data_IF_670762523527
#
_entry.id   IF_670762523527
#
_cell.length_a   1.000
_cell.length_b   1.000
_cell.length_c   1.000
_cell.angle_alpha   90.00
_cell.angle_beta   90.00
_cell.angle_gamma   90.00
#
_symmetry.space_group_name_H-M   'P 1'
#
loop_
_entity.id
_entity.type
_entity.pdbx_description
1 polymer ?
#
# COMPACT_ATOMS: atom_id res chain seq x y z
N UNK A 1 -11.78 -36.07 25.53
CA UNK A 1 -10.20 -36.04 26.50
C UNK A 1 -9.77 -35.18 25.14
N UNK A 2 -9.20 -36.26 23.88
CA UNK A 2 -7.99 -36.03 23.34
C UNK A 2 -8.61 -34.59 22.14
N UNK A 3 -9.42 -34.12 22.07
CA UNK A 3 -10.24 -33.17 21.35
C UNK A 3 -9.75 -31.95 22.20
N UNK A 4 -10.10 -31.81 23.23
CA UNK A 4 -9.68 -30.80 24.48
C UNK A 4 -7.97 -30.69 24.59
N UNK A 5 -7.57 -31.52 24.90
CA UNK A 5 -6.30 -31.45 24.82
C UNK A 5 -5.95 -30.92 23.75
N UNK A 6 -5.71 -31.02 22.39
CA UNK A 6 -5.74 -30.61 21.13
C UNK A 6 -5.92 -29.38 20.66
N UNK A 7 -7.43 -28.93 21.58
CA UNK A 7 -7.66 -27.76 21.40
C UNK A 7 -6.37 -26.92 22.46
N UNK A 8 -6.41 -27.00 23.52
CA UNK A 8 -5.33 -26.89 24.64
C UNK A 8 -4.21 -26.37 23.62
N UNK A 9 -3.53 -26.99 23.17
CA UNK A 9 -2.25 -26.93 22.82
C UNK A 9 -2.26 -25.82 21.89
N UNK A 10 -3.31 -25.98 20.90
CA UNK A 10 -3.57 -24.89 19.92
C UNK A 10 -3.81 -23.02 20.55
N UNK A 11 -4.54 -23.55 21.51
CA UNK A 11 -4.98 -22.01 22.35
C UNK A 11 -3.56 -21.74 22.81
N UNK A 12 -2.73 -22.46 23.64
CA UNK A 12 -1.41 -22.25 24.29
C UNK A 12 -0.02 -21.81 23.23
N UNK A 13 -0.19 -22.34 21.95
CA UNK A 13 0.95 -21.72 20.74
C UNK A 13 0.25 -20.70 20.10
N UNK A 14 -1.20 -20.34 19.67
CA UNK A 14 -1.83 -18.71 19.31
C UNK A 14 -1.14 -17.88 20.43
N UNK A 15 -1.41 -18.42 21.83
CA UNK A 15 -0.83 -17.14 22.92
C UNK A 15 0.51 -16.88 22.79
N UNK A 16 1.16 -17.64 22.44
CA UNK A 16 2.70 -17.51 22.85
C UNK A 16 3.28 -16.96 21.59
N UNK A 17 2.54 -17.34 20.22
CA UNK A 17 2.75 -16.37 19.12
C UNK A 17 2.35 -14.63 19.24
N UNK A 18 1.55 -14.63 19.68
CA UNK A 18 0.96 -13.04 19.88
C UNK A 18 1.72 -12.52 21.16
N UNK A 19 2.59 -13.32 22.34
CA UNK A 19 3.25 -12.98 23.19
C UNK A 19 4.61 -12.30 22.62
N UNK A 20 4.64 -13.15 21.70
CA UNK A 20 6.23 -12.54 20.33
C UNK A 20 5.90 -12.12 19.27
N UNK A 21 4.95 -11.28 19.02
CA UNK A 21 4.92 -10.17 17.78
C UNK A 21 5.10 -8.84 18.62
N UNK A 22 6.38 -8.46 17.53
CA UNK A 22 6.32 -7.60 17.86
C UNK A 22 5.35 -6.08 16.51
N UNK A 23 5.50 -5.00 17.06
CA UNK A 23 4.86 -4.13 15.99
C UNK A 23 5.48 -3.22 15.56
N UNK A 24 5.60 -3.12 13.90
CA UNK A 24 6.60 -2.23 13.05
C UNK A 24 5.47 -1.32 12.37
N UNK A 25 6.37 0.06 12.50
CA UNK A 25 5.91 0.72 11.42
C UNK A 25 6.59 0.84 10.23
N UNK A 26 5.91 1.07 8.61
CA UNK A 26 6.60 1.72 7.70
C UNK A 26 6.58 3.38 7.67
N UNK A 27 7.77 3.62 7.02
CA UNK A 27 8.68 5.08 7.58
C UNK A 27 8.63 5.05 5.99
N UNK A 28 7.93 5.95 5.12
CA UNK A 28 8.24 6.15 3.40
C UNK A 28 9.37 7.16 3.75
N UNK A 29 9.85 7.32 2.32
CA UNK A 29 10.93 8.43 2.29
C UNK A 29 10.28 9.89 2.11
N UNK A 30 10.74 10.80 2.81
CA UNK A 30 10.21 12.45 2.89
C UNK A 30 10.23 12.75 1.49
N UNK A 31 9.13 13.94 1.68
CA UNK A 31 8.55 14.29 0.08
C UNK A 31 7.19 13.26 -0.55
N UNK A 32 7.65 12.54 -2.30
CA UNK A 32 6.72 12.18 -3.22
C UNK A 32 6.79 10.77 -2.46
N UNK A 33 5.64 10.40 -2.15
CA UNK A 33 5.14 9.13 -2.00
C UNK A 33 5.36 7.43 -2.39
N UNK A 34 5.05 8.08 -4.05
CA UNK A 34 5.57 7.56 -4.99
C UNK A 34 6.29 8.09 -6.22
N UNK A 35 7.06 7.14 -6.40
CA UNK A 35 8.11 7.17 -7.75
C UNK A 35 7.98 6.00 -8.69
N UNK A 36 8.02 6.84 -9.72
CA UNK A 36 8.05 5.52 -11.10
C UNK A 36 9.23 4.80 -11.36
N UNK A 37 8.24 3.05 -11.95
CA UNK A 37 9.69 2.24 -11.67
C UNK A 37 10.38 2.45 -12.43
N UNK A 38 11.91 2.50 -12.31
CA UNK A 38 13.02 2.42 -13.68
C UNK A 38 13.42 1.16 -14.45
N UNK A 39 13.10 0.10 -13.94
CA UNK A 39 13.40 -1.15 -13.99
C UNK A 39 12.75 -1.68 -15.78
N UNK A 40 11.53 -0.84 -15.94
CA UNK A 40 10.59 -1.12 -16.86
C UNK A 40 10.54 0.55 -17.75
N UNK A 41 10.69 0.48 -18.70
CA UNK A 41 10.63 2.04 -19.02
C UNK A 41 9.10 2.21 -20.69
N UNK A 42 8.41 0.55 -20.69
CA UNK A 42 7.37 0.34 -21.34
C UNK A 42 6.12 0.79 -20.26
N UNK A 43 6.28 0.33 -18.35
CA UNK A 43 5.03 1.22 -17.75
C UNK A 43 5.41 2.59 -18.00
N UNK A 44 4.31 3.09 -17.71
CA UNK A 44 3.85 4.35 -17.47
C UNK A 44 3.70 4.84 -15.88
N UNK A 45 4.15 6.34 -15.63
CA UNK A 45 4.04 6.58 -13.93
C UNK A 45 2.75 7.10 -13.58
N UNK A 46 2.09 7.26 -12.79
CA UNK A 46 1.25 7.79 -11.82
C UNK A 46 0.36 8.55 -12.88
N UNK A 47 0.93 9.40 -13.37
CA UNK A 47 1.04 11.25 -14.48
C UNK A 47 0.03 10.60 -15.44
N UNK A 48 0.48 9.30 -15.68
CA UNK A 48 0.04 8.77 -17.52
C UNK A 48 -1.34 8.32 -17.25
N UNK A 49 -1.56 8.19 -15.88
CA UNK A 49 -3.17 7.32 -15.94
C UNK A 49 -4.37 8.54 -14.88
N UNK A 50 -4.15 8.97 -14.31
CA UNK A 50 -4.51 10.01 -12.49
C UNK A 50 -3.76 11.55 -13.00
N UNK A 51 -4.81 12.37 -13.09
CA UNK A 51 -4.58 13.94 -13.54
C UNK A 51 -4.72 13.83 -11.36
N UNK A 52 -3.61 13.90 -11.13
CA UNK A 52 -3.02 14.57 -9.80
C UNK A 52 -2.44 15.92 -9.41
N UNK A 53 -3.02 16.75 -10.67
CA UNK A 53 -2.56 17.93 -10.65
C UNK A 53 -3.13 19.16 -9.78
N UNK A 54 -4.51 18.65 -8.85
CA UNK A 54 -5.27 19.28 -7.87
C UNK A 54 -4.58 18.03 -6.70
N UNK A 55 -3.71 16.85 -6.58
CA UNK A 55 -3.83 16.38 -5.24
C UNK A 55 -1.82 16.62 -4.87
N UNK A 56 -1.75 16.80 -3.18
CA UNK A 56 -0.69 16.94 -2.93
C UNK A 56 -1.04 15.53 -1.67
N UNK A 57 0.12 14.62 -2.18
CA UNK A 57 0.52 13.59 -1.32
C UNK A 57 2.22 13.67 -0.42
N UNK A 58 2.07 14.28 0.59
CA UNK A 58 3.16 14.72 1.22
C UNK A 58 3.43 13.61 2.48
N UNK A 59 4.51 12.95 2.85
CA UNK A 59 5.22 12.42 3.84
C UNK A 59 5.59 13.31 4.61
N UNK A 60 5.64 13.19 6.09
CA UNK A 60 6.22 13.51 7.19
C UNK A 60 6.29 12.96 8.69
N UNK A 61 6.81 13.21 9.47
CA UNK A 61 6.85 12.46 10.68
C UNK A 61 5.64 12.13 11.12
N UNK A 62 4.32 12.88 11.01
CA UNK A 62 2.88 12.28 11.72
C UNK A 62 2.77 11.08 10.47
N UNK A 63 2.82 11.43 9.29
CA UNK A 63 2.37 10.19 8.44
C UNK A 63 2.20 10.20 6.83
N UNK A 64 1.60 9.73 6.83
CA UNK A 64 0.97 10.23 4.87
C UNK A 64 0.00 10.83 4.38
N UNK A 65 0.33 12.30 4.03
CA UNK A 65 -1.09 13.46 4.34
C UNK A 65 -1.27 13.34 2.75
N UNK A 66 -2.58 13.26 2.50
CA UNK A 66 -3.31 12.78 1.52
C UNK A 66 -4.37 14.40 1.68
N UNK A 67 -4.16 15.28 -0.07
CA UNK A 67 -5.13 16.36 0.28
C UNK A 67 -5.55 16.60 -1.14
N UNK A 68 -6.41 16.49 -1.70
CA UNK A 68 -6.43 17.50 -3.11
C UNK A 68 -8.10 16.10 -3.73
N UNK A 69 -8.10 16.16 -4.93
CA UNK A 69 -8.83 15.75 -5.41
C UNK A 69 -7.72 14.81 -7.14
N UNK A 70 -8.21 13.37 -6.97
CA UNK A 70 -7.94 12.41 -8.05
C UNK A 70 -8.97 11.89 -8.93
N UNK A 71 -8.49 12.46 -10.24
CA UNK A 71 -9.04 12.22 -11.46
C UNK A 71 -8.16 10.93 -12.49
N UNK A 72 -9.06 9.87 -12.19
CA UNK A 72 -8.71 9.20 -13.58
C UNK A 72 -8.83 9.13 -14.68
N UNK A 73 -7.81 9.35 -15.50
CA UNK A 73 -7.86 9.74 -17.43
C UNK A 73 -7.98 8.79 -18.09
N UNK A 74 -7.87 7.37 -17.87
CA UNK A 74 -8.48 6.23 -18.59
C UNK A 74 -8.86 6.35 -19.98
N UNK A 75 -9.03 6.06 -20.77
CA UNK A 75 -9.55 5.64 -22.06
C UNK A 75 -10.60 4.90 -22.14
N UNK A 76 -11.82 5.27 -21.34
CA UNK A 76 -12.86 4.40 -21.08
C UNK A 76 -13.51 4.15 -22.74
N UNK A 77 -14.16 3.31 -23.40
CA UNK A 77 -15.05 3.21 -24.44
C UNK A 77 -16.26 3.25 -23.86
N UNK A 78 -17.11 3.57 -25.02
CA UNK A 78 -18.49 4.72 -24.73
C UNK A 78 -19.61 3.26 -23.96
N UNK A 79 -18.96 1.94 -24.09
CA UNK A 79 -19.54 0.63 -23.42
C UNK A 79 -19.10 0.39 -21.57
N UNK A 80 -17.92 1.12 -21.51
CA UNK A 80 -17.03 1.14 -20.11
C UNK A 80 -17.73 2.27 -19.37
N UNK A 81 -18.05 1.84 -18.14
CA UNK A 81 -18.53 2.85 -16.73
C UNK A 81 -17.87 2.95 -16.26
N UNK A 82 -16.81 3.59 -15.90
CA UNK A 82 -15.81 4.04 -14.95
C UNK A 82 -15.93 5.60 -14.38
N UNK A 83 -16.75 5.35 -13.02
CA UNK A 83 -17.06 6.82 -12.35
C UNK A 83 -16.51 6.40 -10.98
N UNK A 84 -15.41 6.65 -10.82
CA UNK A 84 -14.70 6.80 -9.43
C UNK A 84 -14.58 8.54 -8.84
N UNK A 85 -15.47 8.68 -7.85
CA UNK A 85 -15.95 10.03 -7.45
C UNK A 85 -15.11 10.03 -5.56
N UNK A 86 -14.06 9.87 -5.71
CA UNK A 86 -13.42 9.87 -4.14
C UNK A 86 -13.30 11.10 -3.11
N UNK A 87 -13.96 11.66 -2.68
CA UNK A 87 -14.31 12.76 -1.93
C UNK A 87 -13.78 12.56 -0.46
N UNK A 88 -12.47 12.82 -0.23
CA UNK A 88 -11.82 12.44 1.41
C UNK A 88 -11.69 13.96 1.79
N UNK A 89 -12.40 14.28 3.31
CA UNK A 89 -10.93 14.97 3.83
C UNK A 89 -10.00 14.64 4.45
N UNK A 90 -9.07 15.74 4.41
CA UNK A 90 -7.64 15.61 4.67
C UNK A 90 -7.37 14.46 5.84
N UNK A 91 -6.11 13.65 5.20
CA UNK A 91 -6.25 12.52 6.56
C UNK A 91 -4.84 11.75 6.58
N UNK A 92 -4.34 11.60 7.36
CA UNK A 92 -2.99 10.63 7.56
C UNK A 92 -2.94 9.17 7.56
N UNK A 93 -2.71 8.72 6.90
CA UNK A 93 -2.38 6.98 6.73
C UNK A 93 -0.79 6.58 7.56
N UNK A 94 -1.04 6.02 8.55
CA UNK A 94 -0.07 4.86 9.41
C UNK A 94 -0.24 3.77 9.04
N UNK A 95 0.89 2.77 8.35
CA UNK A 95 0.95 1.50 8.20
C UNK A 95 1.59 0.90 9.72
N UNK A 96 0.79 0.16 9.97
CA UNK A 96 1.69 -0.93 11.39
C UNK A 96 1.13 -2.08 11.23
N UNK A 97 2.61 -2.81 11.10
CA UNK A 97 2.55 -4.54 10.94
C UNK A 97 3.13 -5.26 12.42
N UNK A 98 2.25 -5.96 12.79
CA UNK A 98 2.71 -7.08 13.71
C UNK A 98 3.13 -8.47 13.14
N UNK A 99 4.34 -8.38 13.17
CA UNK A 99 5.09 -9.69 12.79
C UNK A 99 5.99 -10.33 14.24
N UNK A 100 5.73 -11.87 14.17
CA UNK A 100 6.57 -13.02 15.03
C UNK A 100 8.12 -13.14 14.44
N UNK A 101 8.66 -12.39 13.38
CA UNK A 101 10.09 -12.16 12.94
C UNK A 101 10.38 -10.84 12.59
N UNK A 102 11.66 -10.46 12.54
CA UNK A 102 12.77 -9.25 12.07
C UNK A 102 12.16 -8.67 10.92
N UNK A 103 11.64 -7.85 10.49
CA UNK A 103 10.99 -7.13 9.72
C UNK A 103 12.31 -5.69 9.56
N UNK A 104 12.90 -5.46 10.27
CA UNK A 104 13.77 -4.07 10.54
C UNK A 104 14.53 -3.76 8.98
N UNK A 105 14.67 -2.78 8.55
CA UNK A 105 15.05 -2.90 6.97
C UNK A 105 14.52 -1.92 5.96
N UNK A 106 15.49 -1.43 5.44
CA UNK A 106 15.25 -0.61 3.87
C UNK A 106 14.46 -1.89 2.72
N UNK A 107 12.90 -1.55 2.85
CA UNK A 107 12.14 -1.59 1.82
C UNK A 107 11.48 -1.08 0.68
N UNK A 108 11.03 -1.59 -0.45
CA UNK A 108 9.98 -0.54 -1.34
C UNK A 108 8.86 -1.32 -1.20
N UNK A 109 7.67 -0.75 -1.19
CA UNK A 109 6.39 -1.68 -1.63
C UNK A 109 6.07 -1.17 -3.69
N UNK A 110 5.70 -2.27 -4.10
CA UNK A 110 5.86 -1.82 -5.73
C UNK A 110 4.40 -2.33 -5.78
N UNK A 111 2.98 -1.07 -6.36
CA UNK A 111 2.00 -1.60 -7.24
C UNK A 111 1.81 -1.45 -8.57
N UNK A 112 1.37 -2.53 -8.91
CA UNK A 112 1.26 -2.80 -10.51
C UNK A 112 -0.17 -2.73 -10.76
N UNK A 113 -0.56 -1.63 -11.43
CA UNK A 113 -2.17 -1.40 -11.84
C UNK A 113 -2.06 -2.39 -13.64
N UNK A 114 -3.23 -2.90 -13.93
CA UNK A 114 -3.36 -3.47 -15.55
C UNK A 114 -4.65 -3.62 -15.33
N UNK A 115 -4.76 -3.17 -16.77
CA UNK A 115 -6.18 -3.19 -17.67
C UNK A 115 -6.21 -4.05 -18.11
N UNK A 116 -7.43 -4.77 -17.66
CA UNK A 116 -8.15 -5.81 -19.16
C UNK A 116 -9.23 -5.11 -20.13
N UNK A 117 -9.21 -5.79 -21.04
CA UNK A 117 -10.25 -5.28 -21.82
C UNK A 117 -10.86 -6.59 -21.77
N UNK A 118 -12.81 -5.92 -22.48
CA UNK A 118 -14.29 -7.10 -22.39
C UNK A 118 -13.53 -8.44 -22.71
N UNK A 119 -12.68 -8.93 -23.53
CA UNK A 119 -12.28 -9.87 -24.00
C UNK A 119 -11.51 -10.82 -23.00
N UNK A 120 -10.93 -9.82 -21.48
CA UNK A 120 -9.97 -10.47 -20.75
C UNK A 120 -8.41 -10.12 -21.38
N UNK A 121 -8.19 -9.73 -22.72
CA UNK A 121 -6.89 -9.23 -22.72
C UNK A 121 -5.90 -7.92 -22.27
N UNK A 122 -5.16 -7.99 -22.07
CA UNK A 122 -3.97 -6.71 -20.84
C UNK A 122 -3.69 -5.80 -21.94
N UNK A 123 -4.06 -4.82 -21.70
CA UNK A 123 -3.93 -3.73 -22.51
C UNK A 123 -2.53 -2.74 -22.58
N UNK A 124 -1.85 -2.39 -23.70
CA UNK A 124 -0.53 -2.31 -23.15
C UNK A 124 0.07 -1.19 -22.13
N UNK A 125 -0.61 -0.31 -21.56
CA UNK A 125 -0.20 0.86 -20.75
C UNK A 125 -0.84 0.22 -19.04
N UNK A 126 0.14 -0.18 -18.90
CA UNK A 126 0.42 -1.11 -17.16
C UNK A 126 1.45 0.53 -16.43
N UNK A 127 0.73 0.54 -15.43
CA UNK A 127 1.08 1.44 -14.39
C UNK A 127 1.98 0.55 -13.44
N UNK A 128 3.12 1.68 -13.11
CA UNK A 128 4.34 1.11 -11.74
C UNK A 128 4.25 2.14 -10.93
N UNK A 129 3.94 1.77 -9.50
CA UNK A 129 4.36 2.62 -8.49
C UNK A 129 4.76 1.81 -7.65
N UNK A 130 6.28 2.94 -7.19
CA UNK A 130 6.98 2.62 -5.74
C UNK A 130 7.22 3.22 -4.88
N UNK A 131 6.83 3.02 -3.56
CA UNK A 131 7.00 3.52 -2.37
C UNK A 131 8.24 3.09 -1.43
N UNK A 132 9.20 4.13 -1.57
CA UNK A 132 10.60 3.41 -0.84
C UNK A 132 10.03 3.81 0.25
N UNK A 133 11.05 2.92 1.26
CA UNK A 133 10.74 3.38 3.14
C UNK A 133 11.03 2.37 3.75
N UNK A 134 11.63 2.62 5.51
CA UNK A 134 12.24 1.80 6.27
C UNK A 134 11.22 1.37 6.89
N UNK A 135 11.45 -0.06 7.55
CA UNK A 135 10.20 -0.61 8.42
C UNK A 135 11.13 -0.59 9.57
N UNK A 136 10.56 -0.34 10.61
CA UNK A 136 11.33 -0.07 12.16
C UNK A 136 9.86 -0.61 13.24
N UNK A 137 10.94 -1.50 13.98
CA UNK A 137 9.90 -1.42 15.17
C UNK A 137 10.03 -0.81 16.17
N UNK A 138 8.60 -0.41 16.69
CA UNK A 138 7.79 0.41 17.33
C UNK A 138 8.48 -0.25 19.02
N UNK A 139 9.19 0.94 19.65
CA UNK A 139 8.67 0.45 21.20
C UNK A 139 7.70 0.85 22.22
N UNK A 140 7.06 -0.02 22.42
CA UNK A 140 5.80 0.20 23.06
C UNK A 140 6.31 1.05 24.61
N UNK A 141 5.48 2.40 24.33
CA UNK A 141 6.14 3.42 25.40
C UNK A 141 5.43 3.16 26.72
N UNK A 142 6.36 2.78 27.59
CA UNK A 142 5.75 2.07 29.06
C UNK A 142 4.94 3.03 29.82
#
# INVERSE_FOLDING_TARGET
MVLLYSLKIIIASFLIAKANSALYRFVPEYGEVYQDCDYNPEMGGYSDFVDVSETNVIADDEGIHFNGTITILWDVKETDRVTVRYRHEPFSVLVEIDALVNMEGRYKGVTILRAYDENNQLKPNVICLETPGDIVKVKRRN
#
